data_IF_500684796030
#
_entry.id   IF_500684796030
#
_cell.length_a   1.000
_cell.length_b   1.000
_cell.length_c   1.000
_cell.angle_alpha   90.00
_cell.angle_beta   90.00
_cell.angle_gamma   90.00
#
_symmetry.space_group_name_H-M   'P 1'
#
loop_
_entity.id
_entity.type
_entity.pdbx_description
1 polymer ?
#
# COMPACT_ATOMS: atom_id res chain seq x y z
N UNK A 1 16.74 -4.94 31.61
CA UNK A 1 15.96 -5.40 30.88
C UNK A 1 14.43 -4.94 31.72
N UNK A 2 13.52 -4.25 31.71
CA UNK A 2 12.90 -3.84 32.78
C UNK A 2 11.23 -4.51 32.68
N UNK A 3 11.17 -5.33 31.51
CA UNK A 3 9.82 -5.99 31.23
C UNK A 3 9.18 -6.86 32.35
N UNK A 4 8.24 -7.21 32.50
CA UNK A 4 7.79 -7.89 33.19
C UNK A 4 8.33 -9.28 33.24
N UNK A 5 8.36 -10.63 33.98
CA UNK A 5 8.93 -12.12 33.81
C UNK A 5 8.53 -12.60 32.80
N UNK A 6 6.73 -12.13 33.16
CA UNK A 6 6.48 -12.78 32.18
C UNK A 6 6.53 -12.53 30.76
N UNK A 7 7.13 -11.80 29.92
CA UNK A 7 7.16 -11.12 28.84
C UNK A 7 8.84 -11.09 28.38
N UNK A 8 9.38 -11.35 29.66
CA UNK A 8 11.01 -11.82 29.18
C UNK A 8 11.15 -13.37 28.28
N UNK A 9 12.13 -13.12 27.27
CA UNK A 9 12.53 -14.75 26.90
C UNK A 9 11.68 -15.30 25.97
N UNK A 10 10.79 -14.73 25.99
CA UNK A 10 9.23 -15.52 24.43
C UNK A 10 9.97 -15.03 23.25
N UNK A 11 9.67 -16.61 22.58
CA UNK A 11 10.02 -16.57 21.00
C UNK A 11 8.77 -16.66 20.49
N UNK A 12 8.56 -15.13 19.74
CA UNK A 12 7.72 -15.06 18.96
C UNK A 12 7.95 -15.21 17.57
N UNK A 13 7.31 -15.98 17.04
CA UNK A 13 6.74 -16.68 16.03
C UNK A 13 5.83 -16.13 14.88
N UNK A 14 6.48 -14.76 14.68
CA UNK A 14 5.01 -13.89 13.74
C UNK A 14 4.56 -14.36 12.33
N UNK A 15 3.74 -14.87 12.35
CA UNK A 15 2.84 -15.87 10.61
C UNK A 15 3.45 -14.58 9.66
N UNK A 16 4.28 -14.01 10.30
CA UNK A 16 4.88 -13.06 8.64
C UNK A 16 6.28 -12.95 8.83
N UNK A 17 7.25 -12.80 7.74
CA UNK A 17 8.27 -13.19 7.54
C UNK A 17 8.80 -11.65 7.43
N UNK A 18 7.88 -10.69 7.54
CA UNK A 18 8.18 -9.41 8.10
C UNK A 18 8.60 -8.54 6.64
N UNK A 19 8.65 -9.40 6.01
CA UNK A 19 9.75 -8.72 4.50
C UNK A 19 9.71 -7.14 4.04
N UNK A 20 10.03 -6.62 3.84
CA UNK A 20 10.10 -5.44 3.35
C UNK A 20 11.27 -5.01 2.13
N UNK A 21 10.02 -4.40 1.38
CA UNK A 21 9.90 -3.90 -0.52
C UNK A 21 10.63 -2.93 -0.68
N UNK A 22 11.66 -3.06 -1.28
CA UNK A 22 12.20 -1.14 -1.79
C UNK A 22 11.24 -0.81 -3.18
N UNK A 23 10.36 -0.29 -2.20
CA UNK A 23 9.77 0.61 -3.21
C UNK A 23 10.52 2.46 -3.06
N UNK A 24 10.40 2.34 -4.31
CA UNK A 24 11.76 3.94 -5.20
C UNK A 24 13.05 3.66 -4.46
N UNK A 25 12.77 4.54 -3.44
CA UNK A 25 14.61 4.61 -2.96
C UNK A 25 14.66 3.80 -1.13
N UNK A 26 13.43 3.52 -0.71
CA UNK A 26 13.53 3.42 0.56
C UNK A 26 12.74 1.65 1.23
N UNK A 27 13.31 1.20 2.18
CA UNK A 27 12.34 -0.20 2.01
C UNK A 27 11.09 -0.04 2.99
N UNK A 28 10.03 -0.55 2.65
CA UNK A 28 8.87 -0.29 3.20
C UNK A 28 8.01 -1.74 3.22
N UNK A 29 7.15 -1.57 4.44
CA UNK A 29 6.18 -2.94 4.25
C UNK A 29 4.86 -2.82 3.54
N UNK A 30 5.14 -3.55 2.64
CA UNK A 30 3.28 -3.57 1.41
C UNK A 30 2.25 -3.10 2.34
N UNK A 31 1.54 -2.39 3.09
CA UNK A 31 0.22 -2.31 3.65
C UNK A 31 -0.56 -2.81 3.02
N UNK A 32 -1.23 -3.85 3.60
CA UNK A 32 -2.73 -4.87 2.66
C UNK A 32 -3.58 -3.59 2.09
N UNK A 33 -4.55 -4.21 0.99
CA UNK A 33 -5.15 -2.92 0.46
C UNK A 33 -6.59 -3.64 0.99
N UNK A 34 -6.48 -4.67 1.76
CA UNK A 34 -8.42 -4.57 2.53
C UNK A 34 -8.65 -3.03 2.86
N UNK A 35 -9.94 -2.76 2.69
CA UNK A 35 -10.83 -1.53 3.15
C UNK A 35 -10.49 -0.27 2.73
N UNK A 36 -9.21 -0.40 1.43
CA UNK A 36 -8.70 0.51 0.91
C UNK A 36 -9.70 1.54 0.27
N UNK A 37 -10.89 0.37 -0.45
CA UNK A 37 -12.11 1.63 -1.24
C UNK A 37 -13.11 2.16 -0.07
N UNK A 38 -13.30 1.61 1.18
CA UNK A 38 -13.82 1.71 2.00
C UNK A 38 -13.19 3.23 2.64
N UNK A 39 -11.37 3.05 3.22
CA UNK A 39 -10.60 4.36 3.27
C UNK A 39 -10.90 5.65 2.27
N UNK A 40 -11.05 5.57 1.11
CA UNK A 40 -11.61 6.49 0.00
C UNK A 40 -12.72 6.73 0.18
N UNK A 41 -13.60 6.46 0.39
CA UNK A 41 -15.25 6.56 0.67
C UNK A 41 -15.29 7.69 1.84
N UNK A 42 -15.12 6.94 3.07
CA UNK A 42 -14.86 7.70 4.34
C UNK A 42 -14.35 8.90 4.64
N UNK A 43 -13.21 8.71 3.41
CA UNK A 43 -12.01 10.22 3.25
C UNK A 43 -13.20 10.85 2.74
N UNK A 44 -13.20 11.15 1.17
CA UNK A 44 -14.37 11.94 0.86
C UNK A 44 -15.58 12.14 1.32
N UNK A 45 -16.43 11.57 1.77
CA UNK A 45 -17.46 11.93 2.50
C UNK A 45 -17.05 12.90 3.65
N UNK A 46 -15.83 12.60 4.47
CA UNK A 46 -15.61 13.60 5.89
C UNK A 46 -14.89 15.29 5.30
N UNK A 47 -14.82 15.21 3.37
CA UNK A 47 -13.99 16.04 3.03
C UNK A 47 -12.58 16.09 3.27
N UNK A 48 -12.09 15.12 3.39
CA UNK A 48 -10.55 14.75 3.72
C UNK A 48 -9.93 14.46 2.62
N UNK A 49 -8.67 14.57 2.35
CA UNK A 49 -7.83 14.21 1.04
C UNK A 49 -7.34 12.93 1.34
N UNK A 50 -6.96 12.31 0.10
CA UNK A 50 -6.75 11.00 -0.04
C UNK A 50 -5.10 11.06 0.01
N UNK A 51 -4.48 10.51 0.89
CA UNK A 51 -3.16 10.19 0.67
C UNK A 51 -2.18 8.99 0.98
N UNK A 52 -1.92 8.84 -0.25
CA UNK A 52 -1.34 7.41 -1.10
C UNK A 52 0.06 7.68 -0.82
N UNK A 53 0.81 6.38 -1.18
CA UNK A 53 2.66 6.04 -0.46
C UNK A 53 2.80 6.29 0.41
N UNK A 54 3.91 5.67 1.13
CA UNK A 54 4.49 5.65 2.50
C UNK A 54 4.94 7.15 2.72
N UNK A 55 4.76 8.21 1.61
CA UNK A 55 5.37 9.75 2.18
C UNK A 55 3.57 10.52 1.99
N UNK A 56 2.64 9.98 1.65
CA UNK A 56 1.53 10.70 1.52
C UNK A 56 1.66 11.59 -0.40
N UNK A 57 2.56 11.74 -0.70
CA UNK A 57 2.81 12.21 -2.04
C UNK A 57 1.92 12.03 -3.23
N UNK A 58 0.89 10.96 -3.62
CA UNK A 58 0.26 10.88 -4.24
C UNK A 58 -1.88 10.90 -3.53
N UNK A 59 -2.44 11.72 -4.08
CA UNK A 59 -3.67 12.08 -3.98
C UNK A 59 -4.92 10.91 -5.25
N UNK A 60 -4.33 10.10 -5.50
CA UNK A 60 -5.26 9.11 -6.91
C UNK A 60 -4.28 7.47 -6.73
N UNK A 61 -5.48 6.89 -6.94
CA UNK A 61 -4.47 5.35 -7.60
C UNK A 61 -3.90 5.71 -8.47
N UNK A 62 -3.99 6.19 -9.29
CA UNK A 62 -3.27 6.31 -10.50
C UNK A 62 -2.01 6.69 -9.96
N UNK A 63 -1.82 7.69 -9.31
CA UNK A 63 -0.92 8.90 -9.04
C UNK A 63 0.54 7.68 -8.41
N UNK A 64 -0.22 7.24 -7.33
CA UNK A 64 0.18 6.37 -6.59
C UNK A 64 0.90 5.23 -7.34
N UNK A 65 0.08 4.01 -8.13
CA UNK A 65 0.31 3.20 -8.99
C UNK A 65 2.28 3.66 -10.04
N UNK A 66 1.78 4.74 -10.82
CA UNK A 66 2.92 5.73 -10.99
C UNK A 66 4.23 5.88 -10.50
N UNK A 67 3.56 6.75 -9.13
CA UNK A 67 4.98 6.55 -7.88
C UNK A 67 5.62 5.71 -7.54
N UNK A 68 5.50 4.22 -7.88
CA UNK A 68 5.37 3.07 -6.99
C UNK A 68 7.16 2.56 -8.25
N UNK A 69 8.51 3.14 -7.42
CA UNK A 69 9.36 2.39 -8.10
C UNK A 69 10.49 1.11 -7.26
N UNK A 70 11.55 0.82 -7.69
CA UNK A 70 12.28 -0.30 -7.01
C UNK A 70 11.59 -1.77 -7.84
N UNK A 71 11.16 -2.87 -6.17
CA UNK A 71 10.66 -3.69 -6.85
C UNK A 71 9.51 -3.49 -7.47
N UNK A 72 8.47 -2.63 -7.21
CA UNK A 72 7.43 -2.35 -7.99
C UNK A 72 7.79 -1.84 -9.52
N UNK A 73 8.62 -1.92 -10.31
CA UNK A 73 8.68 -1.03 -11.60
C UNK A 73 8.33 -1.63 -12.43
N UNK A 74 8.30 -3.17 -12.52
CA UNK A 74 7.46 -4.31 -13.09
C UNK A 74 6.18 -4.31 -13.20
N UNK A 75 5.55 -4.27 -11.87
CA UNK A 75 4.04 -3.81 -11.89
C UNK A 75 3.82 -2.70 -12.60
N UNK A 76 4.61 -1.44 -12.30
CA UNK A 76 4.14 -0.22 -12.82
C UNK A 76 3.76 0.00 -14.33
N UNK A 77 4.94 -1.22 -15.27
CA UNK A 77 5.27 -1.21 -16.17
C UNK A 77 3.92 -1.78 -17.13
N UNK A 78 3.62 -3.19 -16.29
CA UNK A 78 2.59 -3.95 -17.32
C UNK A 78 1.32 -2.82 -16.88
N UNK A 79 0.76 -2.38 -15.52
CA UNK A 79 -0.04 -0.94 -15.53
C UNK A 79 0.27 -0.37 -17.00
N UNK A 80 1.11 0.60 -16.86
CA UNK A 80 1.16 1.17 -18.08
C UNK A 80 1.29 0.91 -19.39
N UNK A 81 1.33 -0.51 -19.76
CA UNK A 81 1.06 -1.14 -21.09
C UNK A 81 -0.37 -1.30 -21.28
N UNK A 82 -1.72 -1.74 -20.42
CA UNK A 82 -2.76 -2.16 -20.31
C UNK A 82 -3.63 -0.59 -21.07
N UNK A 83 -4.50 -1.24 -22.08
CA UNK A 83 -5.75 -0.07 -22.40
C UNK A 83 -6.26 0.31 -21.45
N UNK A 84 -6.73 1.99 -21.82
CA UNK A 84 -7.39 2.78 -21.01
C UNK A 84 -8.55 1.60 -20.44
N UNK A 85 -9.29 0.75 -21.35
CA UNK A 85 -10.75 0.28 -20.28
C UNK A 85 -9.78 -0.97 -19.55
N UNK A 86 -9.42 -1.16 -19.47
CA UNK A 86 -8.41 -2.40 -18.61
C UNK A 86 -7.57 -1.00 -17.26
N UNK A 87 -7.30 -0.10 -17.33
CA UNK A 87 -6.62 0.53 -16.41
C UNK A 87 -8.17 1.02 -15.31
N UNK A 88 -9.02 1.64 -16.67
CA UNK A 88 -10.10 1.72 -15.66
C UNK A 88 -10.71 0.70 -14.39
N UNK A 89 -10.92 -0.34 -15.13
CA UNK A 89 -11.06 -1.98 -14.77
C UNK A 89 -10.16 -2.19 -13.46
N UNK A 90 -9.20 -1.93 -13.58
CA UNK A 90 -8.35 -1.65 -12.34
C UNK A 90 -8.60 -1.19 -11.34
N UNK A 91 -8.64 0.30 -11.57
CA UNK A 91 -8.80 1.50 -10.70
C UNK A 91 -10.86 1.30 -9.63
N UNK A 92 -11.32 0.46 -10.72
CA UNK A 92 -13.20 0.50 -10.38
C UNK A 92 -12.94 -0.40 -9.33
N UNK A 93 -11.56 -1.95 -9.79
CA UNK A 93 -11.64 -3.48 -8.65
C UNK A 93 -10.92 -2.54 -7.37
N UNK A 94 -10.08 -1.77 -6.95
CA UNK A 94 -8.84 -1.21 -6.01
C UNK A 94 -10.04 -0.46 -5.49
N UNK A 95 -10.88 0.20 -5.91
CA UNK A 95 -12.07 1.34 -5.60
C UNK A 95 -12.99 0.33 -4.41
N UNK A 96 -12.98 -1.04 -5.21
CA UNK A 96 -13.76 -1.87 -4.34
C UNK A 96 -13.58 -2.75 -3.19
N UNK A 97 -12.25 -2.88 -2.60
CA UNK A 97 -11.75 -3.34 -1.84
C UNK A 97 -11.76 -2.83 -0.25
#
# INVERSE_FOLDING_TARGET
NDAPEEFRNIVLRPYTDMKMHTVTDAPYRTPALWGLGRNITLLQENGKQLLLMHDGRATTLDGAIQAHGGEASGSRAAYNAMSSSDKAALIAFLESL
#
